data_IF_209903221281
#
_entry.id   IF_209903221281
#
_cell.length_a   1.000
_cell.length_b   1.000
_cell.length_c   1.000
_cell.angle_alpha   90.00
_cell.angle_beta   90.00
_cell.angle_gamma   90.00
#
_symmetry.space_group_name_H-M   'P 1'
#
loop_
_entity.id
_entity.type
_entity.pdbx_description
1 polymer ?
#
# COMPACT_ATOMS: atom_id res chain seq x y z
N UNK A 1 8.07 -22.66 39.95
CA UNK A 1 8.91 -22.16 38.66
C UNK A 1 9.28 -22.78 37.43
N UNK A 2 9.71 -23.49 37.12
CA UNK A 2 9.72 -23.75 35.68
C UNK A 2 8.65 -25.01 35.34
N UNK A 3 7.51 -25.68 36.44
CA UNK A 3 5.89 -25.56 35.77
C UNK A 3 5.49 -24.73 35.29
N UNK A 4 5.51 -23.57 36.28
CA UNK A 4 4.77 -22.57 35.57
C UNK A 4 5.23 -22.03 34.05
N UNK A 5 7.03 -22.08 33.64
CA UNK A 5 6.63 -21.32 32.21
C UNK A 5 6.22 -22.68 31.09
N UNK A 6 6.81 -24.04 31.54
CA UNK A 6 6.28 -25.15 31.08
C UNK A 6 4.91 -25.41 30.60
N UNK A 7 3.96 -25.01 31.52
CA UNK A 7 2.37 -24.59 31.40
C UNK A 7 1.69 -23.57 30.45
N UNK A 8 3.20 -22.17 30.77
CA UNK A 8 2.38 -21.04 29.35
C UNK A 8 3.15 -21.27 27.96
N UNK A 9 4.19 -22.09 28.13
CA UNK A 9 5.06 -22.67 26.60
C UNK A 9 3.88 -23.57 25.86
N UNK A 10 3.37 -24.18 26.90
CA UNK A 10 2.23 -25.31 26.50
C UNK A 10 1.06 -25.08 26.12
N UNK A 11 0.37 -23.69 26.92
CA UNK A 11 -0.96 -23.15 26.17
C UNK A 11 -0.62 -22.12 25.15
N UNK A 12 0.75 -21.85 24.92
CA UNK A 12 1.09 -21.22 23.98
C UNK A 12 1.62 -21.91 22.49
N UNK A 13 1.49 -23.22 22.49
CA UNK A 13 2.17 -24.53 22.27
C UNK A 13 0.77 -25.10 21.18
N UNK A 14 -0.51 -25.10 22.43
CA UNK A 14 -1.94 -25.74 22.00
C UNK A 14 -3.00 -24.72 20.74
N UNK A 15 -2.57 -23.53 21.57
CA UNK A 15 -3.40 -22.42 20.31
C UNK A 15 -3.10 -22.05 19.12
N UNK A 16 -1.29 -22.10 18.93
CA UNK A 16 -1.33 -22.18 17.98
C UNK A 16 -1.26 -23.42 16.67
N UNK A 17 -1.86 -23.22 15.96
CA UNK A 17 -2.18 -24.12 14.76
C UNK A 17 -0.63 -24.42 14.18
N UNK A 18 -0.28 -25.58 13.38
CA UNK A 18 0.84 -25.70 12.66
C UNK A 18 1.49 -24.58 11.80
N UNK A 19 0.51 -24.30 11.46
CA UNK A 19 0.51 -23.30 10.11
C UNK A 19 0.95 -21.66 10.70
N UNK A 20 0.58 -21.83 12.39
CA UNK A 20 0.23 -20.33 12.80
C UNK A 20 2.49 -20.66 12.97
N UNK A 21 2.93 -21.46 13.56
CA UNK A 21 4.24 -21.74 13.75
C UNK A 21 4.79 -21.63 12.79
N UNK A 22 4.53 -22.53 11.81
CA UNK A 22 5.58 -21.74 10.51
C UNK A 22 5.64 -20.88 9.73
N UNK A 23 4.25 -20.43 9.69
CA UNK A 23 4.47 -18.89 9.72
C UNK A 23 5.13 -17.93 10.37
N UNK A 24 5.04 -18.18 11.60
CA UNK A 24 6.24 -17.21 12.65
C UNK A 24 7.84 -17.59 12.23
N UNK A 25 8.24 -18.82 11.96
CA UNK A 25 9.65 -19.15 11.89
C UNK A 25 9.95 -18.92 10.08
N UNK A 26 8.81 -19.08 8.96
CA UNK A 26 9.32 -18.49 8.03
C UNK A 26 9.54 -17.05 7.64
N UNK A 27 8.28 -16.25 8.19
CA UNK A 27 8.70 -15.01 8.24
C UNK A 27 9.70 -14.64 9.32
N UNK A 28 9.91 -14.73 10.13
CA UNK A 28 11.56 -14.57 11.23
C UNK A 28 12.87 -14.76 10.24
N UNK A 29 12.67 -15.78 9.21
CA UNK A 29 13.79 -16.17 8.43
C UNK A 29 14.23 -15.62 7.34
N UNK A 30 12.68 -15.08 6.70
CA UNK A 30 12.78 -13.78 5.69
C UNK A 30 13.10 -12.93 6.08
N UNK A 31 12.70 -11.99 6.91
CA UNK A 31 12.91 -10.71 7.60
C UNK A 31 14.57 -10.75 7.93
N UNK A 32 14.65 -11.84 8.45
CA UNK A 32 16.15 -11.69 8.82
C UNK A 32 17.50 -11.67 7.62
N UNK A 33 16.78 -12.77 6.58
CA UNK A 33 17.55 -12.61 4.91
C UNK A 33 17.37 -10.87 4.79
N UNK A 34 16.34 -10.77 4.46
CA UNK A 34 16.17 -9.38 4.26
C UNK A 34 16.93 -8.38 4.70
N UNK A 35 16.50 -8.29 6.01
CA UNK A 35 17.27 -7.70 6.70
C UNK A 35 18.76 -7.19 6.75
N UNK A 36 19.58 -8.55 7.20
CA UNK A 36 21.09 -8.68 6.55
C UNK A 36 21.59 -8.44 5.04
N UNK A 37 20.86 -8.88 4.17
CA UNK A 37 21.52 -8.85 3.16
C UNK A 37 22.03 -7.83 2.48
N UNK A 38 21.57 -6.21 2.70
CA UNK A 38 21.85 -4.67 2.46
C UNK A 38 23.06 -4.42 2.99
N UNK A 39 23.88 -5.26 3.88
CA UNK A 39 24.94 -5.11 4.84
C UNK A 39 25.89 -5.79 4.32
N UNK A 40 26.05 -7.29 3.52
CA UNK A 40 26.11 -8.47 3.11
C UNK A 40 26.73 -8.46 1.30
N UNK A 41 25.62 -7.31 0.80
CA UNK A 41 25.86 -7.09 -0.86
C UNK A 41 25.04 -5.59 -0.75
N UNK A 42 26.14 -5.06 -1.04
CA UNK A 42 26.07 -3.57 -0.94
C UNK A 42 25.74 -2.99 -2.67
N UNK A 43 25.85 -3.54 -3.38
CA UNK A 43 25.92 -3.03 -4.74
C UNK A 43 24.60 -3.30 -5.75
N UNK A 44 23.63 -3.74 -5.29
CA UNK A 44 22.32 -3.30 -5.89
C UNK A 44 21.30 -2.08 -5.72
N UNK A 45 20.94 -1.34 -6.48
CA UNK A 45 19.85 -0.26 -6.67
C UNK A 45 19.12 -0.53 -6.02
N UNK A 46 18.12 -0.11 -4.88
CA UNK A 46 17.02 -0.24 -4.53
C UNK A 46 16.22 0.46 -4.57
N UNK A 47 14.27 0.37 -4.78
CA UNK A 47 13.45 1.25 -4.87
C UNK A 47 13.65 2.62 -3.33
N UNK A 48 14.33 2.07 -2.55
CA UNK A 48 15.20 3.08 -1.56
C UNK A 48 15.38 3.96 -1.79
N UNK A 49 16.81 4.18 -2.25
CA UNK A 49 17.80 5.43 -3.03
C UNK A 49 16.87 6.63 -3.19
N UNK A 50 15.78 6.39 -3.96
CA UNK A 50 15.04 7.21 -4.45
C UNK A 50 14.00 7.99 -3.51
N UNK A 51 13.80 6.84 -2.15
CA UNK A 51 13.09 7.53 -1.12
C UNK A 51 14.21 8.58 -0.18
N UNK A 52 15.62 8.19 -0.24
CA UNK A 52 16.35 8.28 0.83
C UNK A 52 16.76 9.72 0.20
N UNK A 53 16.90 9.95 -0.93
CA UNK A 53 17.81 10.78 -2.25
C UNK A 53 16.38 11.73 -2.06
N UNK A 54 14.67 11.98 -1.99
CA UNK A 54 14.44 12.97 -1.76
C UNK A 54 13.90 13.01 -1.04
N UNK A 55 14.50 12.33 0.60
CA UNK A 55 14.35 12.73 2.09
C UNK A 55 15.93 14.16 1.95
N UNK A 56 17.02 13.68 1.48
CA UNK A 56 18.03 14.38 1.41
C UNK A 56 17.66 15.50 0.85
N UNK A 57 17.04 15.59 -0.32
CA UNK A 57 16.74 17.20 -1.02
C UNK A 57 15.67 17.78 -0.56
N UNK A 58 14.63 16.84 0.12
CA UNK A 58 13.93 18.12 1.13
C UNK A 58 14.68 18.76 2.04
N UNK A 59 15.80 18.10 2.86
CA UNK A 59 16.24 18.82 3.98
C UNK A 59 16.97 20.19 3.24
N UNK A 60 18.02 19.53 2.26
CA UNK A 60 18.50 20.57 1.47
C UNK A 60 17.69 21.85 0.90
N UNK A 61 16.61 21.78 0.65
CA UNK A 61 15.69 22.85 -0.17
C UNK A 61 15.70 22.26 -1.86
N UNK A 62 16.40 21.34 -2.22
CA UNK A 62 16.28 20.82 -3.44
C UNK A 62 15.48 20.12 -4.54
N UNK A 63 15.55 20.74 -5.59
CA UNK A 63 14.39 19.79 -6.53
C UNK A 63 14.38 18.16 -6.20
N UNK A 64 12.76 17.51 -6.03
CA UNK A 64 13.02 15.88 -5.72
C UNK A 64 12.37 15.46 -6.91
N UNK A 65 11.54 16.11 -7.71
CA UNK A 65 11.17 15.52 -9.24
C UNK A 65 12.14 15.78 -10.41
N UNK A 66 12.24 14.68 -10.64
CA UNK A 66 12.87 14.21 -12.11
C UNK A 66 12.05 14.14 -13.41
N UNK A 67 11.77 14.09 -14.12
CA UNK A 67 10.97 13.73 -15.26
C UNK A 67 11.10 12.11 -15.94
N UNK A 68 11.82 11.50 -15.12
CA UNK A 68 12.44 9.79 -15.76
C UNK A 68 12.63 8.88 -14.54
N UNK A 69 11.96 8.25 -14.27
CA UNK A 69 12.27 6.98 -13.53
C UNK A 69 12.95 7.27 -12.29
N UNK A 70 12.26 8.71 -11.73
CA UNK A 70 12.51 9.38 -10.33
C UNK A 70 11.45 9.25 -8.91
N UNK A 71 11.72 9.99 -8.23
CA UNK A 71 10.28 9.78 -6.90
C UNK A 71 9.64 10.30 -7.70
N UNK A 72 8.36 9.27 -7.21
CA UNK A 72 6.67 9.19 -8.13
C UNK A 72 6.04 9.89 -7.09
N UNK A 73 5.83 9.67 -5.16
CA UNK A 73 5.44 9.81 -4.62
C UNK A 73 5.23 11.19 -4.40
N UNK A 74 3.98 11.66 -3.36
CA UNK A 74 3.74 12.95 -2.96
C UNK A 74 4.77 13.72 -2.05
N UNK A 75 4.97 14.88 -2.19
CA UNK A 75 5.74 15.86 -0.90
C UNK A 75 5.85 15.50 0.53
N UNK A 76 4.57 14.97 0.77
CA UNK A 76 4.28 14.41 2.07
C UNK A 76 5.24 13.24 2.51
N UNK A 77 5.76 12.21 1.64
CA UNK A 77 6.08 11.15 1.49
C UNK A 77 7.94 11.32 1.62
N UNK A 78 8.23 12.54 0.98
CA UNK A 78 10.00 13.22 0.61
C UNK A 78 9.96 13.89 2.02
N UNK A 79 9.46 14.70 2.74
CA UNK A 79 8.96 15.03 4.01
C UNK A 79 9.55 13.95 4.80
N UNK A 80 8.28 12.74 5.03
CA UNK A 80 8.84 11.69 5.50
C UNK A 80 9.86 10.86 5.79
N UNK A 81 10.91 10.69 4.73
CA UNK A 81 11.82 10.42 4.56
C UNK A 81 12.93 11.41 4.52
N UNK A 82 12.50 12.81 5.11
CA UNK A 82 13.55 13.40 5.72
C UNK A 82 14.78 12.97 6.68
N UNK A 83 13.99 12.51 8.26
CA UNK A 83 14.45 12.54 9.38
C UNK A 83 15.39 10.88 8.44
N UNK A 84 14.99 9.97 7.36
CA UNK A 84 15.74 9.08 7.07
C UNK A 84 17.21 9.06 6.47
N UNK A 85 17.54 10.37 6.11
CA UNK A 85 18.26 10.71 5.35
C UNK A 85 19.46 11.54 6.41
N UNK A 86 18.93 11.16 8.20
CA UNK A 86 20.24 11.44 9.24
C UNK A 86 21.29 10.75 9.55
N UNK A 87 20.44 9.23 8.77
CA UNK A 87 20.51 7.65 8.94
C UNK A 87 21.98 7.74 8.26
N UNK A 88 22.44 6.59 8.84
CA UNK A 88 23.60 5.37 7.54
C UNK A 88 22.21 5.22 6.44
N UNK A 89 22.45 4.95 5.08
CA UNK A 89 21.55 4.34 4.01
C UNK A 89 21.25 2.62 4.40
N UNK A 90 22.48 2.19 4.96
CA UNK A 90 21.58 0.68 5.41
C UNK A 90 20.92 0.64 6.44
N UNK A 91 21.61 1.70 7.35
CA UNK A 91 20.02 1.78 8.94
C UNK A 91 19.09 2.17 8.82
N UNK A 92 18.23 3.44 7.45
CA UNK A 92 17.61 3.64 6.77
C UNK A 92 17.02 2.66 6.07
N UNK A 93 17.25 1.74 5.02
CA UNK A 93 16.48 1.33 4.40
C UNK A 93 16.54 -0.23 5.72
N UNK A 94 16.95 -1.29 6.14
CA UNK A 94 16.75 -1.78 6.99
C UNK A 94 15.83 -1.32 8.06
N UNK A 95 15.38 0.18 8.69
CA UNK A 95 14.37 0.60 9.25
C UNK A 95 12.85 0.35 8.14
N UNK A 96 13.07 0.65 6.54
CA UNK A 96 12.19 1.13 6.30
C UNK A 96 11.38 -0.59 5.84
N UNK A 97 12.46 -1.29 5.54
CA UNK A 97 11.70 -2.85 5.16
C UNK A 97 11.34 -3.67 6.23
N UNK A 98 11.54 -2.74 7.68
CA UNK A 98 10.82 -3.77 8.75
C UNK A 98 9.43 -2.79 8.60
N UNK A 99 9.78 -1.53 8.83
CA UNK A 99 8.13 -0.71 8.37
C UNK A 99 7.31 -1.78 7.53
N UNK A 100 7.93 -1.77 6.30
CA UNK A 100 6.75 -2.62 5.24
C UNK A 100 6.36 -3.25 5.56
N UNK A 101 6.83 -4.11 6.45
CA UNK A 101 6.49 -5.35 7.13
C UNK A 101 5.89 -5.75 7.81
N UNK A 102 6.13 -4.80 9.07
CA UNK A 102 5.30 -4.57 10.15
C UNK A 102 3.79 -3.91 9.69
N UNK A 103 3.49 -3.26 8.98
CA UNK A 103 2.26 -2.60 8.56
C UNK A 103 1.69 -3.66 7.26
N UNK A 104 2.23 -4.43 6.74
CA UNK A 104 1.80 -5.91 6.11
C UNK A 104 0.99 -6.74 6.39
N UNK A 105 2.28 -7.48 7.81
CA UNK A 105 1.93 -8.52 8.37
C UNK A 105 0.78 -8.02 9.74
N UNK A 106 0.51 -6.57 9.94
CA UNK A 106 0.18 -6.03 10.97
C UNK A 106 -1.17 -5.62 10.60
N UNK A 107 -1.24 -5.57 9.26
CA UNK A 107 -2.69 -4.84 8.63
C UNK A 107 -3.93 -6.59 8.62
N UNK A 108 -2.70 -7.58 8.08
CA UNK A 108 -3.40 -8.82 7.79
C UNK A 108 -3.83 -9.24 9.32
N UNK A 109 -3.19 -8.97 9.99
CA UNK A 109 -4.01 -9.64 11.31
C UNK A 109 -4.70 -8.78 12.05
N UNK A 110 -4.94 -7.52 12.01
CA UNK A 110 -6.13 -6.48 12.41
C UNK A 110 -7.10 -7.15 11.34
N UNK A 111 -7.15 -7.29 10.35
CA UNK A 111 -8.25 -8.13 9.33
C UNK A 111 -8.72 -9.44 10.13
N UNK A 112 -7.68 -9.96 10.22
CA UNK A 112 -8.11 -11.89 10.80
C UNK A 112 -8.70 -11.33 11.86
N UNK A 113 -8.55 -10.37 12.87
CA UNK A 113 -9.17 -10.43 14.39
C UNK A 113 -10.43 -9.84 14.34
N UNK A 114 -11.09 -9.72 12.80
CA UNK A 114 -12.37 -9.34 12.63
C UNK A 114 -13.22 -10.01 12.12
N UNK A 115 -14.59 -10.02 12.16
CA UNK A 115 -15.59 -11.06 12.07
C UNK A 115 -15.30 -10.92 10.05
N UNK A 116 -14.73 -10.30 9.65
CA UNK A 116 -14.83 -10.14 8.37
C UNK A 116 -14.84 -11.42 7.19
N UNK A 117 -13.45 -12.17 7.80
CA UNK A 117 -13.43 -13.54 7.24
C UNK A 117 -14.13 -14.65 7.83
N UNK A 118 -15.06 -14.86 8.51
CA UNK A 118 -15.60 -15.26 9.80
C UNK A 118 -15.50 -17.09 9.65
N UNK A 119 -15.58 -17.18 8.44
CA UNK A 119 -15.22 -18.95 7.57
C UNK A 119 -13.92 -19.21 8.06
N UNK A 120 -12.85 -18.49 8.17
CA UNK A 120 -11.16 -18.99 8.50
C UNK A 120 -11.33 -19.50 9.77
N UNK A 121 -10.66 -20.63 10.03
CA UNK A 121 -10.08 -21.07 11.57
C UNK A 121 -8.67 -20.43 11.71
N UNK A 122 -9.17 -19.81 13.53
CA UNK A 122 -8.00 -19.28 13.99
C UNK A 122 -6.43 -19.81 13.76
N UNK A 123 -6.63 -21.44 13.19
CA UNK A 123 -5.85 -22.63 13.32
C UNK A 123 -5.04 -22.34 11.74
N UNK A 124 -5.56 -21.84 10.91
CA UNK A 124 -5.39 -21.61 9.59
C UNK A 124 -4.83 -20.31 9.31
N UNK A 125 -4.89 -19.71 10.52
CA UNK A 125 -3.97 -18.06 9.84
C UNK A 125 -2.90 -18.25 9.41
N UNK A 126 -2.27 -18.59 9.79
CA UNK A 126 -0.54 -18.85 9.37
C UNK A 126 -0.46 -19.33 7.94
N UNK A 127 -1.36 -20.05 7.36
CA UNK A 127 -1.56 -20.56 6.14
C UNK A 127 -1.56 -19.33 4.87
N UNK A 128 -2.39 -18.17 5.65
CA UNK A 128 -2.66 -16.71 4.81
C UNK A 128 -1.42 -16.14 4.75
N UNK A 129 -0.40 -16.34 6.13
CA UNK A 129 0.77 -15.51 5.88
C UNK A 129 1.91 -16.15 5.53
N UNK A 130 1.90 -17.13 5.30
CA UNK A 130 2.58 -18.44 3.81
C UNK A 130 2.36 -18.12 2.45
N UNK A 131 1.09 -17.81 2.34
CA UNK A 131 0.57 -17.46 0.99
C UNK A 131 0.88 -16.08 0.61
N UNK A 132 0.86 -15.39 1.59
CA UNK A 132 1.44 -14.08 1.39
C UNK A 132 3.07 -13.93 1.03
N UNK A 133 3.97 -14.69 1.34
CA UNK A 133 5.02 -14.53 1.63
C UNK A 133 6.03 -14.58 0.29
N UNK A 134 5.38 -15.70 -1.26
CA UNK A 134 5.97 -15.43 -2.82
C UNK A 134 5.47 -13.93 -2.95
N UNK A 135 4.11 -13.17 -2.69
CA UNK A 135 3.60 -11.95 -3.14
C UNK A 135 4.20 -10.55 -3.04
N UNK A 136 5.15 -10.74 -1.91
CA UNK A 136 5.24 -9.47 -0.65
C UNK A 136 7.43 -9.52 -0.13
N UNK A 137 7.86 -10.46 -0.57
CA UNK A 137 9.14 -11.01 -0.24
C UNK A 137 9.62 -10.04 -1.50
N UNK A 138 9.72 -9.87 -2.81
CA UNK A 138 10.66 -9.26 -3.65
C UNK A 138 9.84 -7.79 -3.59
N UNK A 139 9.19 -7.85 -3.70
CA UNK A 139 8.73 -5.96 -2.99
C UNK A 139 9.40 -5.04 -1.22
N UNK A 140 9.33 -5.85 -0.51
CA UNK A 140 10.36 -5.65 0.57
C UNK A 140 11.97 -5.70 -0.11
N UNK A 141 12.11 -7.08 -0.59
CA UNK A 141 13.45 -6.80 -0.89
C UNK A 141 14.27 -6.07 -1.71
N UNK A 142 13.31 -5.52 -2.57
CA UNK A 142 14.06 -3.86 -3.06
C UNK A 142 13.20 -2.80 -2.27
N UNK A 143 12.51 -2.90 -1.34
CA UNK A 143 12.22 -1.73 -0.80
C UNK A 143 11.07 -0.84 -1.23
N UNK A 144 9.99 -1.39 -1.79
CA UNK A 144 9.43 -0.83 -2.70
C UNK A 144 8.25 -0.36 -1.43
N UNK A 145 7.29 0.58 -1.74
CA UNK A 145 6.31 1.05 -0.48
C UNK A 145 4.67 0.44 -0.68
N UNK A 146 4.78 -0.94 -1.84
CA UNK A 146 3.76 -1.71 -1.50
C UNK A 146 3.14 -2.32 -0.62
N UNK A 147 4.16 -3.22 -0.25
CA UNK A 147 4.00 -3.62 1.30
C UNK A 147 3.39 -2.50 2.25
N UNK A 148 3.53 -1.56 2.59
CA UNK A 148 3.07 -0.27 3.42
C UNK A 148 1.51 -0.16 3.27
N UNK A 149 1.43 -0.05 1.93
CA UNK A 149 -0.04 0.45 0.87
C UNK A 149 -0.93 -0.37 1.15
N UNK A 150 -0.12 -1.63 1.09
CA UNK A 150 -1.51 -2.96 0.75
C UNK A 150 -1.84 -3.17 2.39
N UNK A 151 -0.98 -2.92 3.80
CA UNK A 151 -1.03 -3.09 4.77
C UNK A 151 -1.48 -1.83 5.58
N UNK A 152 -2.03 -1.11 4.80
CA UNK A 152 -2.73 0.31 5.69
C UNK A 152 -3.95 -0.07 5.01
N UNK A 153 -4.26 -0.29 3.84
CA UNK A 153 -5.61 -0.93 3.44
C UNK A 153 -6.05 -1.85 3.58
N UNK A 154 -5.33 -2.90 4.58
CA UNK A 154 -5.82 -3.65 5.15
C UNK A 154 -6.09 -3.06 6.38
N UNK A 155 -5.67 -2.72 7.56
CA UNK A 155 -6.08 -1.65 8.51
C UNK A 155 -7.32 -1.00 8.30
N UNK A 156 -7.40 -0.22 7.13
CA UNK A 156 -8.32 0.99 6.71
C UNK A 156 -9.61 -0.45 6.89
N UNK A 157 -9.75 -1.43 6.08
CA UNK A 157 -10.62 -2.71 5.97
C UNK A 157 -11.14 -3.28 7.63
N UNK A 158 -9.81 -3.74 8.26
CA UNK A 158 -10.08 -3.87 9.80
C UNK A 158 -11.13 -2.47 10.66
N UNK A 159 -10.47 -1.44 10.03
CA UNK A 159 -11.25 0.06 11.47
C UNK A 159 -12.22 0.02 10.48
N UNK A 160 -12.89 -0.17 9.41
CA UNK A 160 -14.50 -0.24 8.40
C UNK A 160 -15.16 -0.60 9.40
N UNK A 161 -14.30 -2.57 9.40
CA UNK A 161 -15.65 -2.70 9.80
C UNK A 161 -15.81 -3.29 11.18
N UNK A 162 -14.74 -2.42 12.16
CA UNK A 162 -15.14 -2.34 13.59
C UNK A 162 -15.47 -0.64 13.88
N UNK A 163 -16.13 -0.19 12.56
CA UNK A 163 -16.54 1.47 13.12
C UNK A 163 -15.53 2.37 13.22
N UNK A 164 -14.27 1.96 13.27
CA UNK A 164 -13.15 3.27 13.45
C UNK A 164 -12.54 4.21 12.75
N UNK A 165 -14.22 5.05 11.84
CA UNK A 165 -13.60 5.66 10.51
C UNK A 165 -12.60 6.43 10.46
N UNK A 166 -11.96 7.06 11.47
CA UNK A 166 -11.18 7.84 11.52
C UNK A 166 -9.58 7.73 11.07
N UNK A 167 -9.69 6.20 12.04
CA UNK A 167 -8.46 5.30 11.67
C UNK A 167 -8.57 4.71 10.09
N UNK A 168 -9.57 4.39 9.38
CA UNK A 168 -9.63 3.94 8.12
C UNK A 168 -9.50 5.38 7.05
N UNK A 169 -10.16 6.53 7.70
CA UNK A 169 -10.00 7.23 6.73
C UNK A 169 -8.17 8.07 6.87
N UNK A 170 -7.46 8.26 7.71
CA UNK A 170 -6.52 8.05 7.88
C UNK A 170 -4.90 7.03 7.06
N UNK A 171 -5.87 5.73 7.58
CA UNK A 171 -5.20 4.64 6.51
C UNK A 171 -4.84 4.88 5.61
N UNK A 172 -6.22 5.22 4.72
CA UNK A 172 -6.00 5.39 3.05
C UNK A 172 -5.52 6.90 2.72
N UNK A 173 -6.00 8.01 3.88
CA UNK A 173 -5.09 8.85 3.02
C UNK A 173 -3.49 8.98 3.33
N UNK A 174 -2.96 8.35 4.01
CA UNK A 174 -1.74 8.14 3.92
C UNK A 174 -0.63 7.33 2.72
N UNK A 175 -1.66 6.07 2.67
CA UNK A 175 -1.61 5.19 1.36
C UNK A 175 -1.57 5.83 -0.33
N UNK A 176 -2.82 7.09 0.24
CA UNK A 176 -2.62 7.66 -1.05
C UNK A 176 -1.53 8.47 -1.37
N UNK A 177 -1.06 8.87 -0.13
CA UNK A 177 0.11 9.74 -0.24
C UNK A 177 1.40 9.61 -0.53
N UNK A 178 1.59 8.08 -0.53
CA UNK A 178 2.03 6.81 -1.05
C UNK A 178 1.90 6.98 -2.55
N UNK A 179 0.76 6.41 -2.71
CA UNK A 179 0.86 6.24 -4.11
C UNK A 179 -1.15 6.31 -4.61
N UNK A 180 -1.03 7.41 -5.61
CA UNK A 180 -2.34 7.59 -5.77
C UNK A 180 -3.31 7.37 -6.13
N UNK A 181 -3.56 5.55 -6.37
CA UNK A 181 -4.29 4.52 -6.79
C UNK A 181 -5.25 4.55 -5.65
N UNK A 182 -4.91 4.35 -4.50
CA UNK A 182 -5.49 4.19 -3.24
C UNK A 182 -6.81 4.99 -2.49
N UNK A 183 -6.48 6.00 -3.60
CA UNK A 183 -7.98 6.98 -3.34
C UNK A 183 -9.50 5.98 -3.87
N UNK A 184 -8.95 5.12 -5.25
CA UNK A 184 -10.14 4.56 -5.43
C UNK A 184 -10.87 4.24 -3.99
N UNK A 185 -10.26 3.30 -3.03
CA UNK A 185 -11.03 2.30 -1.71
C UNK A 185 -11.25 3.34 -1.57
N UNK A 186 -11.09 4.63 -1.18
CA UNK A 186 -11.26 6.16 -0.44
C UNK A 186 -12.72 6.34 -1.13
N UNK A 187 -12.70 6.36 -2.29
CA UNK A 187 -13.97 7.07 -3.05
C UNK A 187 -14.84 6.67 -3.02
N UNK A 188 -14.80 4.67 -3.15
CA UNK A 188 -15.77 3.85 -3.12
C UNK A 188 -16.39 3.73 -1.70
N UNK A 189 -15.26 4.24 -0.80
CA UNK A 189 -16.20 4.17 0.91
C UNK A 189 -16.70 5.18 1.06
N UNK A 190 -16.86 6.15 0.32
CA UNK A 190 -17.98 7.76 0.36
C UNK A 190 -19.14 7.60 -0.22
N UNK A 191 -18.69 6.27 -1.00
CA UNK A 191 -20.37 5.58 -1.61
C UNK A 191 -20.93 4.73 -0.58
N UNK A 192 -20.33 4.17 0.19
CA UNK A 192 -20.36 2.95 0.62
C UNK A 192 -21.44 3.66 1.90
N UNK A 193 -20.36 4.67 2.62
CA UNK A 193 -20.97 5.01 3.89
C UNK A 193 -20.81 7.02 4.14
N UNK A 194 -20.82 7.38 3.17
CA UNK A 194 -20.90 9.00 3.09
C UNK A 194 -20.85 9.75 4.26
N UNK A 195 -21.54 9.54 5.18
CA UNK A 195 -21.90 10.29 6.09
C UNK A 195 -20.37 9.90 7.20
N UNK A 196 -20.08 8.41 7.07
CA UNK A 196 -19.08 8.05 8.64
C UNK A 196 -17.65 8.11 7.71
N UNK A 197 -17.81 8.26 6.68
CA UNK A 197 -16.24 7.97 6.35
C UNK A 197 -15.93 9.52 5.22
N UNK A 198 -16.95 9.78 4.38
CA UNK A 198 -15.98 11.10 3.36
C UNK A 198 -15.79 12.25 4.01
N UNK A 199 -16.50 13.16 4.74
CA UNK A 199 -15.51 14.15 5.71
C UNK A 199 -14.39 13.67 6.31
N UNK A 200 -14.54 12.61 6.86
CA UNK A 200 -13.31 12.07 7.57
C UNK A 200 -11.95 11.63 6.53
N UNK A 201 -12.29 11.43 5.79
CA UNK A 201 -11.14 11.53 4.85
C UNK A 201 -10.65 12.55 4.10
N UNK A 202 -11.92 12.92 3.61
CA UNK A 202 -11.39 14.03 2.93
C UNK A 202 -10.48 15.02 3.95
N UNK A 203 -10.96 15.58 4.95
CA UNK A 203 -9.94 16.35 6.55
C UNK A 203 -8.30 15.39 6.67
N UNK A 204 -8.62 13.75 6.54
CA UNK A 204 -7.60 13.09 6.86
C UNK A 204 -6.58 13.74 5.62
N UNK A 205 -7.03 13.65 4.40
CA UNK A 205 -5.56 14.25 3.01
C UNK A 205 -5.55 15.55 3.23
N UNK A 206 -6.57 16.01 3.44
CA UNK A 206 -6.16 17.91 3.51
C UNK A 206 -5.17 17.97 4.66
N UNK A 207 -5.47 17.57 5.90
CA UNK A 207 -4.44 17.70 6.93
C UNK A 207 -2.83 17.17 6.44
N UNK A 208 -2.93 15.94 6.01
CA UNK A 208 -1.93 15.24 5.17
C UNK A 208 -0.89 15.83 4.00
N UNK A 209 -1.43 16.46 3.29
CA UNK A 209 -1.19 17.13 2.07
C UNK A 209 -1.20 18.82 2.79
N UNK A 210 -1.48 19.27 3.76
CA UNK A 210 -0.91 20.71 4.20
C UNK A 210 0.49 20.64 5.42
N UNK A 211 0.64 19.21 6.07
CA UNK A 211 1.95 19.36 6.97
C UNK A 211 2.99 19.60 6.78
N UNK A 212 3.27 19.34 4.89
CA UNK A 212 4.92 19.33 5.10
C UNK A 212 5.23 20.93 5.10
N UNK A 213 4.27 21.87 4.79
CA UNK A 213 4.31 23.44 5.26
C UNK A 213 4.95 24.05 6.34
N UNK A 214 4.74 23.20 7.43
CA UNK A 214 5.49 22.98 8.85
C UNK A 214 6.64 23.08 8.93
N UNK A 215 6.70 22.25 8.00
CA UNK A 215 8.71 21.66 8.19
C UNK A 215 9.32 22.41 7.17
N UNK A 216 9.34 22.93 6.21
CA UNK A 216 10.22 23.70 4.94
C UNK A 216 9.57 24.62 4.61
N UNK A 217 9.89 25.78 3.86
CA UNK A 217 9.61 26.79 3.30
C UNK A 217 8.82 26.69 2.40
N UNK A 218 7.53 27.56 2.48
CA UNK A 218 6.37 27.60 1.77
C UNK A 218 6.14 27.79 0.23
N UNK A 219 7.11 28.74 -0.19
CA UNK A 219 7.43 28.87 -1.77
C UNK A 219 8.43 27.23 -2.42
N UNK A 220 9.30 26.76 -1.51
CA UNK A 220 9.62 25.61 -1.84
C UNK A 220 8.63 24.22 -1.68
N UNK A 221 7.54 24.14 -0.94
CA UNK A 221 6.74 22.99 -0.76
C UNK A 221 5.87 23.26 -1.64
N UNK A 222 5.16 24.43 -2.51
CA UNK A 222 4.56 24.57 -3.16
C UNK A 222 4.95 24.12 -4.62
N UNK A 223 6.24 24.65 -4.71
CA UNK A 223 7.11 24.22 -6.29
C UNK A 223 6.86 22.87 -6.09
N UNK A 224 6.88 21.72 -4.68
CA UNK A 224 7.49 20.48 -5.27
C UNK A 224 5.96 20.28 -5.64
N UNK A 225 4.68 20.50 -4.73
CA UNK A 225 3.18 20.25 -5.27
C UNK A 225 3.31 20.32 -6.67
N UNK A 226 3.84 21.65 -7.71
CA UNK A 226 3.45 21.64 -8.80
C UNK A 226 4.45 20.34 -9.44
N UNK A 227 5.59 20.32 -9.05
CA UNK A 227 6.45 19.37 -9.74
C UNK A 227 5.63 18.20 -9.95
N UNK A 228 5.22 17.67 -8.69
CA UNK A 228 4.76 16.11 -8.53
C UNK A 228 3.30 16.20 -9.65
N UNK A 229 2.54 16.98 -9.88
CA UNK A 229 0.86 17.39 -10.68
C UNK A 229 2.05 17.52 -11.97
N UNK A 230 2.81 18.33 -12.35
CA UNK A 230 3.42 18.35 -13.47
C UNK A 230 3.93 16.73 -13.81
N UNK A 231 4.52 16.15 -13.07
CA UNK A 231 5.37 15.10 -13.63
C UNK A 231 4.47 13.84 -14.24
N UNK A 232 3.33 13.81 -12.70
CA UNK A 232 1.97 12.89 -13.08
C UNK A 232 1.10 13.01 -14.18
N UNK A 233 1.13 14.44 -14.92
CA UNK A 233 0.00 14.35 -15.68
C UNK A 233 0.89 14.15 -16.77
N UNK A 234 1.97 14.06 -17.10
CA UNK A 234 2.97 14.42 -18.12
C UNK A 234 3.28 12.91 -18.15
N UNK A 235 3.12 11.29 -17.28
CA UNK A 235 3.31 10.21 -17.14
C UNK A 235 2.25 9.50 -18.22
N UNK A 236 3.26 8.78 -19.37
CA UNK A 236 2.60 8.04 -20.21
C UNK A 236 2.94 6.63 -20.37
N UNK A 237 2.74 5.94 -19.44
CA UNK A 237 3.44 4.42 -19.23
C UNK A 237 2.88 3.36 -20.64
N UNK A 238 2.26 4.35 -21.70
CA UNK A 238 1.82 3.42 -22.98
C UNK A 238 2.99 3.38 -23.69
N UNK A 239 3.45 4.55 -24.12
CA UNK A 239 5.35 4.89 -24.07
C UNK A 239 6.98 4.34 -23.84
N UNK A 240 6.37 3.82 -22.37
CA UNK A 240 7.70 3.20 -22.03
C UNK A 240 7.92 1.78 -23.11
N UNK A 241 9.68 2.02 -22.41
CA UNK A 241 10.05 0.58 -22.93
C UNK A 241 9.43 -0.66 -22.69
N UNK A 242 9.70 -1.67 -23.05
CA UNK A 242 8.42 -2.55 -22.88
C UNK A 242 9.09 -3.82 -21.74
N UNK A 243 10.28 -3.50 -21.20
CA UNK A 243 10.90 -4.12 -19.96
C UNK A 243 10.77 -3.30 -18.88
N UNK A 244 10.21 -2.41 -18.83
CA UNK A 244 9.19 -1.07 -18.02
C UNK A 244 7.84 -1.07 -17.47
N UNK A 245 7.55 -1.97 -18.74
CA UNK A 245 6.10 -1.78 -19.01
C UNK A 245 5.12 -2.36 -17.52
N UNK A 246 4.46 -1.70 -16.65
CA UNK A 246 3.36 -2.52 -15.71
C UNK A 246 2.55 -4.20 -16.43
N UNK A 247 2.88 -4.67 -15.99
CA UNK A 247 1.77 -5.47 -16.23
C UNK A 247 0.08 -5.61 -16.55
N UNK A 248 -0.11 -4.16 -16.72
CA UNK A 248 -1.46 -4.07 -16.53
C UNK A 248 -2.45 -4.39 -17.68
N UNK A 249 -4.00 -4.56 -17.99
CA UNK A 249 -4.36 -4.49 -19.24
C UNK A 249 -3.95 -4.05 -20.20
N UNK A 250 -3.25 -3.01 -20.27
CA UNK A 250 -3.31 -1.80 -21.95
C UNK A 250 -1.96 -3.07 -21.95
N UNK A 251 -0.73 -3.94 -21.32
CA UNK A 251 -0.09 -4.81 -21.75
C UNK A 251 -0.54 -6.06 -22.28
N UNK A 252 -1.39 -6.97 -21.43
CA UNK A 252 -1.99 -7.70 -21.47
C UNK A 252 -2.53 -7.92 -23.39
N UNK A 253 -2.95 -6.80 -23.76
CA UNK A 253 -3.89 -6.47 -24.86
C UNK A 253 -2.90 -6.24 -26.18
N UNK A 254 -2.32 -5.36 -25.47
CA UNK A 254 -1.06 -5.07 -26.59
C UNK A 254 0.31 -5.92 -27.17
N UNK A 255 0.44 -6.37 -25.87
CA UNK A 255 1.57 -7.10 -26.01
C UNK A 255 1.67 -9.06 -25.96
N UNK A 256 0.55 -9.27 -25.15
CA UNK A 256 0.31 -10.67 -25.45
C UNK A 256 -0.87 -10.90 -26.06
N UNK A 257 -2.03 -10.14 -26.11
CA UNK A 257 -3.19 -10.23 -27.57
C UNK A 257 -2.77 -9.58 -28.70
N UNK A 258 -1.92 -9.37 -28.76
CA UNK A 258 -1.52 -8.25 -30.34
C UNK A 258 -2.92 -7.41 -31.30
N UNK A 259 -3.80 -6.66 -30.18
CA UNK A 259 -4.54 -6.16 -30.11
C UNK A 259 -3.75 -4.70 -30.33
N UNK A 260 -4.55 -3.77 -31.57
CA UNK A 260 -3.76 -2.53 -31.30
C UNK A 260 -5.18 -1.72 -31.24
N UNK A 261 -5.44 -1.42 -29.82
CA UNK A 261 -7.24 -0.38 -29.22
C UNK A 261 -6.36 0.94 -29.30
N UNK A 262 -6.90 1.50 -29.79
CA UNK A 262 -6.62 2.88 -29.22
C UNK A 262 -6.92 3.24 -28.35
N UNK A 263 -5.81 4.03 -27.66
CA UNK A 263 -5.08 4.77 -26.14
C UNK A 263 -6.97 5.38 -25.48
N UNK A 264 -7.61 6.12 -26.56
CA UNK A 264 -8.96 6.52 -25.98
C UNK A 264 -9.94 5.11 -25.31
N UNK A 265 -10.08 4.29 -26.23
CA UNK A 265 -10.96 3.20 -25.96
C UNK A 265 -10.49 2.47 -24.62
N UNK A 266 -8.89 2.63 -24.34
CA UNK A 266 -8.32 1.96 -23.32
C UNK A 266 -8.96 2.50 -21.74
N UNK A 267 -8.87 3.85 -22.15
CA UNK A 267 -9.34 4.89 -21.32
C UNK A 267 -10.44 4.88 -20.72
N UNK A 268 -11.57 4.55 -21.92
CA UNK A 268 -13.36 4.27 -21.67
C UNK A 268 -13.39 2.71 -21.23
N UNK A 269 -12.41 2.26 -21.08
CA UNK A 269 -12.38 0.26 -20.31
C UNK A 269 -12.48 0.95 -19.03
N UNK A 270 -10.76 1.84 -18.64
CA UNK A 270 -10.96 2.11 -17.34
C UNK A 270 -11.80 2.47 -16.72
N UNK A 271 -12.71 3.81 -17.48
CA UNK A 271 -13.95 4.27 -16.61
C UNK A 271 -14.82 3.36 -16.38
N UNK A 272 -14.84 2.58 -17.35
CA UNK A 272 -16.21 1.81 -17.66
C UNK A 272 -16.15 0.56 -16.37
N UNK A 273 -15.01 -0.45 -16.46
CA UNK A 273 -14.86 -0.72 -15.17
C UNK A 273 -14.64 -0.32 -13.91
N UNK A 274 -14.18 1.56 -13.41
CA UNK A 274 -14.80 1.62 -11.97
C UNK A 274 -15.89 2.40 -12.01
N UNK A 275 -16.74 2.46 -13.10
CA UNK A 275 -18.55 2.84 -12.50
C UNK A 275 -19.05 1.58 -12.64
N UNK A 276 -18.56 0.52 -13.31
CA UNK A 276 -19.25 -0.49 -12.83
C UNK A 276 -19.17 -0.76 -11.17
N UNK A 277 -17.82 -0.89 -10.57
CA UNK A 277 -17.26 -1.19 -9.56
C UNK A 277 -18.15 -0.14 -8.54
N UNK A 278 -18.10 1.52 -9.03
CA UNK A 278 -18.89 2.33 -7.92
C UNK A 278 -20.36 2.14 -8.07
N UNK A 279 -21.02 1.37 -9.06
CA UNK A 279 -22.67 0.87 -9.23
C UNK A 279 -22.28 -0.55 -8.26
N UNK A 280 -21.44 -1.47 -8.64
CA UNK A 280 -21.49 -2.47 -7.39
C UNK A 280 -21.49 -1.77 -6.31
N UNK A 281 -20.76 -0.75 -5.45
CA UNK A 281 -21.30 -0.67 -4.33
C UNK A 281 -22.21 -0.18 -3.64
N UNK A 282 -22.62 0.96 -4.81
CA UNK A 282 -24.06 1.57 -4.49
C UNK A 282 -25.06 0.57 -4.61
N UNK A 283 -24.76 -0.18 -5.05
CA UNK A 283 -26.60 -1.14 -5.32
C UNK A 283 -25.97 -2.01 -4.33
N UNK A 284 -25.19 -2.64 -3.75
CA UNK A 284 -25.50 -3.28 -2.04
C UNK A 284 -25.69 -2.65 -1.12
N UNK A 285 -25.17 -1.22 -1.29
CA UNK A 285 -25.50 -0.38 -0.10
C UNK A 285 -26.83 0.00 -0.41
N UNK A 286 -27.58 -0.14 -1.37
CA UNK A 286 -28.87 0.53 -1.08
C UNK A 286 -29.95 -0.73 -1.11
N UNK A 287 -29.47 -2.16 -1.52
CA UNK A 287 -30.18 -3.02 -0.92
C UNK A 287 -29.61 -3.70 0.66
N UNK A 288 -29.57 -3.03 1.15
CA UNK A 288 -28.55 -3.43 2.62
C UNK A 288 -27.89 -4.88 2.90
N UNK A 289 -27.16 -4.85 1.90
CA UNK A 289 -25.99 -6.84 2.16
C UNK A 289 -25.41 -6.30 3.40
N UNK A 290 -25.56 -7.34 4.11
CA UNK A 290 -24.43 -7.76 4.93
C UNK A 290 -22.82 -7.16 4.95
N UNK A 291 -22.55 -6.00 5.73
CA UNK A 291 -21.40 -5.42 5.92
C UNK A 291 -20.10 -6.13 5.54
N UNK A 292 -20.07 -7.03 5.99
CA UNK A 292 -19.14 -8.13 5.66
C UNK A 292 -18.68 -8.19 4.28
N UNK A 293 -19.84 -9.07 3.18
CA UNK A 293 -20.14 -9.16 2.04
C UNK A 293 -19.92 -7.68 0.82
N UNK A 294 -20.34 -6.54 1.39
CA UNK A 294 -19.69 -5.31 0.71
C UNK A 294 -17.93 -4.99 1.30
N UNK A 295 -17.86 -5.21 2.09
CA UNK A 295 -16.26 -4.85 2.50
C UNK A 295 -15.27 -5.68 1.65
N UNK A 296 -15.85 -7.12 1.81
CA UNK A 296 -15.08 -8.04 0.99
C UNK A 296 -15.21 -8.29 -0.56
N UNK A 297 -16.22 -7.37 -1.31
CA UNK A 297 -16.88 -7.45 -2.92
C UNK A 297 -15.55 -6.11 -2.82
N UNK A 298 -15.70 -5.00 -2.26
CA UNK A 298 -14.96 -3.95 -2.54
C UNK A 298 -13.47 -4.16 -2.44
N UNK A 299 -13.28 -4.86 -1.45
CA UNK A 299 -11.74 -4.83 -1.81
C UNK A 299 -10.98 -5.89 -2.32
N UNK A 300 -11.60 -6.96 -2.90
CA UNK A 300 -10.82 -7.68 -3.78
C UNK A 300 -11.29 -7.00 -5.19
N UNK A 301 -12.45 -6.15 -5.58
CA UNK A 301 -12.73 -6.10 -6.83
C UNK A 301 -11.36 -4.38 -6.78
N UNK A 302 -11.67 -3.55 -5.70
CA UNK A 302 -10.55 -2.35 -5.83
C UNK A 302 -9.24 -2.69 -6.23
N UNK A 303 -9.14 -4.27 -5.48
CA UNK A 303 -7.41 -4.48 -5.60
C UNK A 303 -7.33 -4.90 -7.23
N UNK A 304 -8.28 -5.67 -7.48
CA UNK A 304 -8.42 -6.26 -9.12
C UNK A 304 -8.02 -4.79 -10.11
N UNK A 305 -9.04 -4.04 -9.80
CA UNK A 305 -9.37 -3.04 -10.33
C UNK A 305 -7.88 -2.15 -10.80
N UNK A 306 -7.55 -1.60 -9.33
CA UNK A 306 -6.43 -0.98 -9.17
C UNK A 306 -4.96 -1.32 -9.72
N UNK A 307 -4.77 -2.77 -9.41
CA UNK A 307 -3.69 -3.56 -10.11
C UNK A 307 -3.66 -3.98 -11.82
N UNK A 308 -5.26 -4.05 -12.17
CA UNK A 308 -5.40 -4.32 -13.78
C UNK A 308 -5.68 -3.42 -14.72
N UNK A 309 -6.53 -2.58 -14.33
CA UNK A 309 -6.93 -1.49 -15.20
C UNK A 309 -7.08 -0.41 -14.60
N UNK A 310 -6.41 0.09 -13.37
CA UNK A 310 -6.55 1.27 -12.85
C UNK A 310 -4.87 1.61 -13.35
N UNK A 311 -4.22 3.14 -13.07
CA UNK A 311 -3.29 3.71 -13.86
C UNK A 311 -2.50 2.89 -12.18
N UNK A 312 -2.57 1.73 -11.39
CA UNK A 312 -1.24 1.57 -10.78
C UNK A 312 0.16 0.93 -11.35
N UNK A 313 0.81 2.55 -11.61
CA UNK A 313 1.94 2.70 -11.04
C UNK A 313 1.95 4.18 -11.33
#
# INVERSE_FOLDING_TARGET
MEVMVGNLARKISEKGGIWNRCAFLGWGAVLTVLTLRPILVSHRGTSFDTYYLAGSHWLNGESIYSHWMGFVYSPVVAAFFAPFAWMSPISANILWRLLNSGFLLGGMAAVLKTKLFAGIKQSSFGLLYLLMAPLAIGNIDISQANPLVAGLLLLALAAVQTERWNSAALCIAIATCFKIYPIAMGLLLCLIAPRRFGGRFFIALLLLLVIPFLFQNWSYVANQYRDWVATRSSDDRRQWPIEKLPLDLWFLIHWVGHLPIPPKIYSLLQLGTAGALAMFCAVQTWRDWAKARVLIGLFSLASIWMTLCGPAT
#
